data_IF_321466798548
#
_entry.id   IF_321466798548
#
_cell.length_a   1.000
_cell.length_b   1.000
_cell.length_c   1.000
_cell.angle_alpha   90.00
_cell.angle_beta   90.00
_cell.angle_gamma   90.00
#
_symmetry.space_group_name_H-M   'P 1'
#
loop_
_entity.id
_entity.type
_entity.pdbx_description
1 polymer ?
#
# COMPACT_ATOMS: atom_id res chain seq x y z
N UNK A 1 16.82 8.04 5.25
CA UNK A 1 16.38 8.08 3.88
C UNK A 1 14.56 7.45 3.75
N UNK A 2 14.29 7.65 3.02
CA UNK A 2 13.26 6.59 2.83
C UNK A 2 13.79 5.52 1.80
N UNK A 3 13.64 4.15 1.97
CA UNK A 3 14.24 3.34 1.70
C UNK A 3 13.77 2.91 0.45
N UNK A 4 14.78 2.35 -0.67
CA UNK A 4 14.35 2.66 -2.27
C UNK A 4 13.12 1.44 -2.18
N UNK A 5 12.91 1.35 -3.55
CA UNK A 5 11.58 0.52 -4.00
C UNK A 5 11.97 -1.18 -4.34
N UNK A 6 11.27 -2.27 -3.00
CA UNK A 6 10.99 -2.97 -3.41
C UNK A 6 11.34 -3.83 -5.37
N UNK A 7 12.19 -4.47 -5.57
CA UNK A 7 11.72 -5.37 -6.73
C UNK A 7 11.14 -6.91 -6.50
N UNK A 8 10.16 -6.84 -7.46
CA UNK A 8 9.50 -8.25 -7.69
C UNK A 8 10.71 -9.47 -8.01
N UNK A 9 10.04 -10.61 -7.56
CA UNK A 9 9.69 -10.91 -6.41
C UNK A 9 9.35 -10.30 -5.12
N UNK A 10 8.04 -10.37 -4.45
CA UNK A 10 8.30 -9.83 -3.48
C UNK A 10 8.29 -10.62 -2.27
N UNK A 11 7.73 -11.99 -2.27
CA UNK A 11 8.01 -13.24 -1.71
C UNK A 11 6.66 -13.00 -0.28
N UNK A 12 6.54 -14.08 0.46
CA UNK A 12 5.58 -13.94 1.83
C UNK A 12 4.03 -13.75 0.96
N UNK A 13 3.73 -13.82 0.03
CA UNK A 13 2.20 -13.58 -0.15
C UNK A 13 2.02 -12.19 -0.77
N UNK A 14 3.12 -11.49 -0.73
CA UNK A 14 2.97 -9.68 -0.49
C UNK A 14 2.95 -10.15 -2.59
N UNK A 15 3.04 -10.44 -3.86
CA UNK A 15 3.05 -10.54 -4.68
C UNK A 15 2.08 -10.83 -5.38
N UNK A 16 1.06 -11.94 -4.45
CA UNK A 16 -0.20 -11.55 -4.65
C UNK A 16 -1.33 -10.81 -4.40
N UNK A 17 -1.12 -10.34 -3.01
CA UNK A 17 -1.47 -8.49 -2.55
C UNK A 17 -1.40 -7.47 -3.27
N UNK A 18 -0.17 -7.33 -3.92
CA UNK A 18 0.17 -6.20 -5.53
C UNK A 18 -0.43 -7.01 -6.06
N UNK A 19 -0.90 -7.71 -6.85
CA UNK A 19 -1.38 -8.51 -7.92
C UNK A 19 -2.65 -7.65 -8.07
N UNK A 20 -3.42 -8.21 -6.92
CA UNK A 20 -4.94 -7.85 -6.86
C UNK A 20 -4.88 -6.57 -6.27
N UNK A 21 -4.28 -5.80 -5.98
CA UNK A 21 -4.56 -4.68 -5.40
C UNK A 21 -4.42 -3.80 -6.78
N UNK A 22 -3.27 -3.84 -8.13
CA UNK A 22 -3.03 -3.53 -9.11
C UNK A 22 -4.44 -3.75 -9.95
N UNK A 23 -4.49 -5.01 -10.12
CA UNK A 23 -5.67 -5.62 -11.15
C UNK A 23 -6.78 -4.52 -10.46
N UNK A 24 -7.14 -4.96 -9.14
CA UNK A 24 -8.70 -3.85 -8.76
C UNK A 24 -8.31 -2.18 -9.57
N UNK A 25 -7.49 -1.60 -9.44
CA UNK A 25 -7.26 -0.33 -9.62
C UNK A 25 -7.75 -0.25 -10.85
N UNK A 26 -6.82 -1.43 -11.65
CA UNK A 26 -6.98 -1.32 -13.59
C UNK A 26 -8.65 -1.40 -13.92
N UNK A 27 -9.38 -2.17 -13.22
CA UNK A 27 -10.79 -2.40 -13.26
C UNK A 27 -11.45 -0.93 -12.74
N UNK A 28 -10.85 -0.39 -12.21
CA UNK A 28 -11.65 1.09 -11.80
C UNK A 28 -11.38 1.83 -12.54
N UNK A 29 -10.04 1.62 -13.87
CA UNK A 29 -10.08 2.85 -14.99
C UNK A 29 -9.09 3.70 -14.35
N UNK A 30 -8.49 2.93 -13.81
CA UNK A 30 -6.68 3.65 -12.78
C UNK A 30 -5.69 3.18 -13.25
N UNK A 31 -4.43 3.82 -13.42
CA UNK A 31 -3.35 3.25 -13.66
C UNK A 31 -2.57 3.40 -12.76
N UNK A 32 -2.50 2.22 -12.38
CA UNK A 32 -1.29 1.68 -10.88
C UNK A 32 -0.32 2.17 -10.28
N UNK A 33 0.70 2.82 -11.52
CA UNK A 33 1.56 3.31 -11.56
C UNK A 33 1.54 4.78 -11.11
N UNK A 34 0.28 5.24 -11.10
CA UNK A 34 -0.12 6.75 -10.76
C UNK A 34 -0.46 6.46 -9.29
N UNK A 35 -0.81 5.60 -9.09
CA UNK A 35 -1.67 5.42 -7.64
C UNK A 35 -1.06 4.92 -6.52
N UNK A 36 0.37 4.17 -7.04
CA UNK A 36 1.68 3.11 -6.21
C UNK A 36 2.54 3.67 -6.65
N UNK A 37 3.00 4.89 -6.47
CA UNK A 37 4.07 5.07 -6.41
C UNK A 37 5.62 4.41 -6.24
N UNK A 38 5.63 3.43 -4.98
CA UNK A 38 6.92 2.86 -4.58
C UNK A 38 6.32 1.82 -3.68
N UNK A 39 5.97 0.73 -3.88
CA UNK A 39 6.16 -0.90 -3.22
C UNK A 39 7.65 -0.85 -2.55
N UNK A 40 7.32 -1.39 -0.89
CA UNK A 40 8.67 -1.42 -0.02
C UNK A 40 8.01 -2.50 0.82
N UNK A 41 9.01 -3.35 0.34
CA UNK A 41 8.77 -4.49 1.41
C UNK A 41 9.76 -4.32 2.32
N UNK A 42 9.64 -4.49 3.77
CA UNK A 42 10.34 -5.26 4.93
C UNK A 42 10.34 -6.37 5.55
N UNK A 43 11.01 -7.33 6.32
CA UNK A 43 10.59 -8.43 6.86
C UNK A 43 9.29 -9.07 7.08
N UNK A 44 8.39 -7.60 7.35
CA UNK A 44 6.99 -8.48 8.43
C UNK A 44 5.97 -7.34 7.69
N UNK A 45 6.09 -6.73 6.59
CA UNK A 45 5.22 -5.80 6.30
C UNK A 45 5.14 -5.65 4.36
N UNK A 46 4.22 -5.62 3.84
CA UNK A 46 4.33 -4.98 2.45
C UNK A 46 3.72 -3.60 2.83
N UNK A 47 4.59 -2.60 2.06
CA UNK A 47 4.30 -0.68 2.02
C UNK A 47 3.94 -0.35 1.01
N UNK A 48 2.56 0.02 0.74
CA UNK A 48 2.35 0.94 -0.78
C UNK A 48 2.53 2.23 -0.19
N UNK A 49 3.82 3.18 -1.14
CA UNK A 49 3.66 4.46 -1.08
C UNK A 49 2.64 5.26 -2.21
N UNK A 50 1.33 5.49 -1.50
CA UNK A 50 -0.21 6.17 -2.53
C UNK A 50 0.44 7.31 -2.55
N UNK A 51 0.11 7.72 -4.24
CA UNK A 51 -0.23 8.95 -4.18
C UNK A 51 -1.52 9.57 -3.88
N UNK A 52 -1.13 10.86 -2.99
CA UNK A 52 -2.26 11.64 -2.25
C UNK A 52 -3.94 11.73 -2.59
N UNK A 53 -4.00 12.02 -3.79
CA UNK A 53 -4.82 12.06 -4.51
C UNK A 53 -5.90 10.86 -4.58
N UNK A 54 -5.31 9.47 -4.53
CA UNK A 54 -5.44 8.20 -4.78
C UNK A 54 -6.38 7.79 -3.55
N UNK A 55 -5.75 8.28 -2.18
CA UNK A 55 -5.65 7.51 -1.27
C UNK A 55 -6.75 6.99 -0.94
N UNK A 56 -8.07 7.81 -1.12
CA UNK A 56 -9.65 7.50 -0.88
C UNK A 56 -9.62 6.05 -1.39
N UNK A 57 -9.46 5.87 -2.50
CA UNK A 57 -9.50 5.15 -3.87
C UNK A 57 -8.67 3.75 -3.35
N UNK A 58 -7.40 3.68 -3.41
CA UNK A 58 -6.72 2.72 -2.56
C UNK A 58 -7.37 1.88 -1.15
N UNK A 59 -7.33 3.07 -0.69
CA UNK A 59 -7.91 1.88 0.93
C UNK A 59 -9.17 1.88 0.71
N UNK A 60 -10.34 2.06 -0.16
CA UNK A 60 -11.14 1.27 -0.42
C UNK A 60 -10.91 0.22 -0.84
N UNK A 61 -10.35 -0.31 -2.26
CA UNK A 61 -10.20 -0.69 -2.81
C UNK A 61 -9.13 -1.98 -2.26
N UNK A 62 -8.18 -1.78 -1.20
CA UNK A 62 -8.00 -2.62 0.05
C UNK A 62 -8.83 -3.21 1.13
N UNK A 63 -10.00 -2.68 0.83
CA UNK A 63 -10.48 -2.63 2.20
C UNK A 63 -11.91 -3.52 1.53
N UNK A 64 -12.67 -3.27 0.24
CA UNK A 64 -13.36 -3.73 -0.57
C UNK A 64 -13.44 -4.89 -1.38
N UNK A 65 -12.13 -5.20 -2.05
CA UNK A 65 -11.70 -6.34 -2.49
C UNK A 65 -12.02 -7.17 -2.10
N UNK A 66 -13.04 -8.67 -2.78
CA UNK A 66 -12.78 -9.68 -1.71
C UNK A 66 -11.67 -10.56 -1.79
N UNK A 67 -10.80 -10.22 -2.29
CA UNK A 67 -9.53 -10.85 -2.52
C UNK A 67 -7.92 -10.66 -1.67
N UNK A 68 -8.62 -9.01 -1.14
CA UNK A 68 -7.75 -8.33 -0.10
C UNK A 68 -8.74 -8.05 1.04
N UNK A 69 -9.52 -7.54 1.38
CA UNK A 69 -10.40 -7.52 2.70
C UNK A 69 -9.51 -7.14 3.89
N UNK A 70 -8.75 -5.56 3.96
CA UNK A 70 -7.86 -5.33 4.59
C UNK A 70 -9.20 -4.36 5.35
N UNK A 71 -9.73 -4.88 6.27
CA UNK A 71 -11.05 -4.53 7.21
C UNK A 71 -10.28 -3.60 8.02
N UNK A 72 -9.58 -3.79 8.87
CA UNK A 72 -9.00 -3.28 10.05
C UNK A 72 -8.13 -1.93 9.98
N UNK A 73 -7.93 -0.64 10.39
CA UNK A 73 -7.62 0.56 10.32
C UNK A 73 -7.78 0.83 11.38
N UNK A 74 -6.38 0.15 13.14
CA UNK A 74 -6.35 0.54 14.07
C UNK A 74 -5.42 1.71 14.51
N UNK A 75 -5.31 2.84 13.69
CA UNK A 75 -5.17 4.21 13.29
C UNK A 75 -4.06 4.68 12.32
N UNK A 76 -3.76 5.83 12.42
CA UNK A 76 -2.77 6.43 11.78
C UNK A 76 -1.60 6.83 12.45
N UNK A 77 -0.16 6.62 11.62
CA UNK A 77 1.17 7.53 12.58
C UNK A 77 1.58 8.23 11.91
N UNK A 78 2.06 9.96 12.23
CA UNK A 78 2.64 10.83 11.27
C UNK A 78 4.09 10.48 11.40
N UNK A 79 4.93 10.81 10.21
CA UNK A 79 6.52 10.40 10.30
C UNK A 79 6.78 11.33 9.51
N UNK A 80 8.02 12.47 10.40
CA UNK A 80 8.80 13.51 9.55
C UNK A 80 9.68 12.90 9.20
N UNK A 81 9.94 13.24 7.99
CA UNK A 81 11.17 13.32 7.02
C UNK A 81 11.84 14.66 6.81
N UNK A 82 12.69 15.48 7.40
CA UNK A 82 13.08 16.49 6.74
C UNK A 82 13.93 16.43 5.45
N UNK A 83 14.03 15.15 5.51
CA UNK A 83 15.10 15.38 3.64
C UNK A 83 14.50 14.81 2.34
N UNK A 84 13.01 14.39 2.45
CA UNK A 84 12.27 14.24 1.63
C UNK A 84 11.19 15.28 1.30
N UNK A 85 12.19 16.48 0.53
CA UNK A 85 11.51 17.77 -0.11
C UNK A 85 10.27 17.64 -0.35
N UNK A 86 9.72 18.58 -0.27
CA UNK A 86 7.97 18.84 -0.81
C UNK A 86 7.17 17.76 -0.48
N UNK A 87 7.63 16.47 -0.03
CA UNK A 87 6.92 15.43 0.60
C UNK A 87 7.30 15.25 2.31
N UNK A 88 7.77 15.87 3.17
CA UNK A 88 8.24 16.30 4.75
C UNK A 88 7.87 15.13 5.47
N UNK A 89 5.62 14.82 5.52
CA UNK A 89 5.61 14.62 6.21
C UNK A 89 4.63 13.35 5.42
N UNK A 90 4.65 12.11 6.28
CA UNK A 90 4.02 11.09 5.86
C UNK A 90 2.99 10.74 6.89
N UNK A 91 1.98 9.80 6.39
CA UNK A 91 1.04 9.14 6.99
C UNK A 91 0.61 7.79 6.89
N UNK A 92 1.60 7.01 8.11
CA UNK A 92 1.58 5.47 7.58
C UNK A 92 0.02 5.17 8.44
N UNK A 93 -0.42 3.92 7.25
CA UNK A 93 -1.74 3.37 7.92
C UNK A 93 -1.32 1.95 7.84
N UNK A 94 -1.72 1.55 8.69
CA UNK A 94 -1.53 -0.19 8.97
C UNK A 94 -2.93 -1.16 9.08
N UNK A 95 -2.74 -1.75 8.31
CA UNK A 95 -3.97 -2.28 7.22
C UNK A 95 -4.19 -3.95 7.41
N UNK A 96 -4.01 -4.40 8.37
CA UNK A 96 -4.00 -5.82 8.49
C UNK A 96 -4.78 -6.79 7.86
N UNK A 97 -5.13 -7.68 7.32
CA UNK A 97 -5.76 -8.30 6.85
C UNK A 97 -6.89 -9.15 7.64
N UNK A 98 -8.07 -9.09 8.00
CA UNK A 98 -8.86 -10.02 8.71
C UNK A 98 -9.41 -11.36 8.35
N UNK A 99 -9.36 -11.45 7.05
CA UNK A 99 -9.76 -13.02 6.58
C UNK A 99 -8.57 -13.57 5.92
N UNK A 100 -7.73 -13.10 5.69
CA UNK A 100 -6.32 -14.13 4.79
C UNK A 100 -5.12 -14.60 5.52
N UNK A 101 -4.94 -14.20 6.92
CA UNK A 101 -3.96 -14.88 7.35
C UNK A 101 -2.39 -14.25 7.02
N UNK A 102 -2.32 -13.78 5.90
CA UNK A 102 -1.05 -12.87 5.48
C UNK A 102 -0.57 -11.78 6.31
N UNK A 103 0.55 -11.12 6.54
CA UNK A 103 1.16 -10.10 7.66
C UNK A 103 1.98 -9.49 6.97
#
# INVERSE_FOLDING_TARGET
ALPPASSRPYGHGFDEVADACEGALEEQGLDPARVIGKPVVDPAALTFHIAREHLLTAVRTLRDDPALRHELCPGVSGVHYPHDSGRELHAAYQLPPTTHGRR
#
